data_IF_837754109428
#
_entry.id   IF_837754109428
#
_cell.length_a   1.000
_cell.length_b   1.000
_cell.length_c   1.000
_cell.angle_alpha   90.00
_cell.angle_beta   90.00
_cell.angle_gamma   90.00
#
_symmetry.space_group_name_H-M   'P 1'
#
loop_
_entity.id
_entity.type
_entity.pdbx_description
1 polymer ?
#
# COMPACT_ATOMS: atom_id res chain seq x y z
N UNK A 1 7.71 15.41 -26.91
CA UNK A 1 6.49 14.54 -26.46
C UNK A 1 5.41 15.01 -25.39
N UNK A 2 4.46 14.13 -25.34
CA UNK A 2 3.13 14.77 -24.25
C UNK A 2 4.12 14.70 -22.62
N UNK A 3 3.85 15.31 -22.09
CA UNK A 3 3.43 15.73 -20.76
C UNK A 3 3.28 14.71 -19.97
N UNK A 4 2.57 13.81 -20.70
CA UNK A 4 2.41 12.56 -19.56
C UNK A 4 2.29 11.38 -20.74
N UNK A 5 2.96 11.54 -21.76
CA UNK A 5 3.61 9.99 -22.12
C UNK A 5 3.63 8.95 -21.67
N UNK A 6 3.96 8.48 -20.44
CA UNK A 6 3.51 7.10 -19.74
C UNK A 6 2.18 6.83 -19.62
N UNK A 7 1.55 7.37 -18.99
CA UNK A 7 -0.17 7.78 -19.28
C UNK A 7 -0.87 7.49 -19.97
N UNK A 8 -0.50 8.26 -21.30
CA UNK A 8 -0.88 7.70 -22.94
C UNK A 8 -0.55 6.58 -23.34
N UNK A 9 0.61 5.58 -22.84
CA UNK A 9 1.05 4.49 -23.25
C UNK A 9 0.39 3.21 -22.63
N UNK A 10 -0.33 3.83 -20.70
CA UNK A 10 -1.06 2.55 -20.34
C UNK A 10 -2.37 2.88 -21.34
N UNK A 11 -2.93 4.21 -21.50
CA UNK A 11 -4.67 4.31 -21.76
C UNK A 11 -4.42 3.80 -23.16
N UNK A 12 -3.35 3.39 -23.86
CA UNK A 12 -3.40 3.17 -25.64
C UNK A 12 -3.29 1.26 -25.24
N UNK A 13 -2.08 0.86 -24.47
CA UNK A 13 -2.40 -0.43 -24.46
C UNK A 13 -3.64 -1.14 -23.60
N UNK A 14 -4.50 -0.44 -22.71
CA UNK A 14 -6.05 -0.36 -22.23
C UNK A 14 -6.93 -0.56 -23.43
N UNK A 15 -6.97 0.25 -24.53
CA UNK A 15 -7.87 0.56 -25.87
C UNK A 15 -7.70 -0.66 -26.25
N UNK A 16 -6.56 -1.18 -26.62
CA UNK A 16 -5.89 -2.09 -27.50
C UNK A 16 -6.35 -3.66 -26.81
N UNK A 17 -6.22 -3.36 -25.36
CA UNK A 17 -6.45 -4.92 -24.87
C UNK A 17 -7.79 -4.89 -25.02
N UNK A 18 -8.77 -4.21 -24.39
CA UNK A 18 -10.35 -4.04 -24.72
C UNK A 18 -11.18 -4.15 -26.18
N UNK A 19 -10.29 -3.95 -27.18
CA UNK A 19 -10.70 -4.19 -28.60
C UNK A 19 -10.35 -5.74 -28.83
N UNK A 20 -9.11 -5.79 -28.54
CA UNK A 20 -8.29 -7.24 -29.16
C UNK A 20 -8.47 -8.52 -28.25
N UNK A 21 -8.16 -8.40 -27.28
CA UNK A 21 -8.11 -9.50 -25.66
C UNK A 21 -9.76 -9.70 -25.35
N UNK A 22 -10.30 -8.65 -25.25
CA UNK A 22 -11.82 -9.08 -24.26
C UNK A 22 -12.64 -9.43 -25.33
N UNK A 23 -12.78 -9.34 -27.00
CA UNK A 23 -13.30 -9.53 -27.84
C UNK A 23 -13.28 -11.45 -28.18
N UNK A 24 -12.08 -11.33 -27.76
CA UNK A 24 -11.37 -12.72 -28.24
C UNK A 24 -10.70 -12.62 -29.62
N UNK A 25 -10.23 -11.88 -29.85
CA UNK A 25 -10.00 -11.40 -31.91
C UNK A 25 -8.25 -11.83 -31.88
N UNK A 26 -7.39 -11.82 -30.72
CA UNK A 26 -6.11 -11.83 -30.90
C UNK A 26 -5.71 -12.40 -29.49
N UNK A 27 -4.55 -13.49 -29.73
CA UNK A 27 -3.97 -14.08 -28.29
C UNK A 27 -3.01 -12.92 -27.63
N UNK A 28 -3.22 -12.84 -26.41
CA UNK A 28 -2.26 -12.29 -25.49
C UNK A 28 -1.20 -11.64 -26.10
N UNK A 29 -0.05 -13.23 -26.01
CA UNK A 29 1.20 -12.59 -26.50
C UNK A 29 1.90 -12.01 -27.43
N UNK A 30 0.45 -11.83 -28.60
CA UNK A 30 0.72 -11.22 -29.76
C UNK A 30 0.58 -9.59 -29.89
N UNK A 31 -0.91 -9.41 -29.02
CA UNK A 31 -1.21 -8.39 -28.41
C UNK A 31 -0.01 -7.48 -27.52
N UNK A 32 0.90 -7.80 -26.78
CA UNK A 32 2.11 -7.68 -26.14
C UNK A 32 3.06 -7.19 -27.25
N UNK A 33 3.36 -8.17 -28.04
CA UNK A 33 4.13 -7.94 -28.99
C UNK A 33 4.11 -6.80 -29.81
N UNK A 34 2.91 -7.16 -30.61
CA UNK A 34 2.36 -6.04 -31.75
C UNK A 34 2.67 -4.29 -30.91
N UNK A 35 2.19 -4.41 -29.67
CA UNK A 35 1.58 -2.75 -28.79
C UNK A 35 3.06 -2.48 -28.82
N UNK A 36 4.43 -3.52 -28.79
CA UNK A 36 5.88 -3.19 -28.28
C UNK A 36 6.36 -2.68 -29.58
N UNK A 37 6.14 -3.17 -30.52
CA UNK A 37 6.39 -3.01 -32.21
C UNK A 37 6.08 -1.85 -32.82
N UNK A 38 5.08 -1.59 -32.17
CA UNK A 38 4.65 -0.39 -32.75
C UNK A 38 4.56 0.75 -31.79
N UNK A 39 4.89 0.89 -30.55
CA UNK A 39 5.22 2.12 -29.31
C UNK A 39 6.55 2.81 -29.52
N UNK A 40 7.48 1.13 -29.92
CA UNK A 40 9.18 1.49 -29.60
C UNK A 40 9.57 2.47 -30.52
N UNK A 41 8.78 2.95 -31.86
CA UNK A 41 9.60 3.84 -32.68
C UNK A 41 9.48 5.05 -32.27
N UNK A 42 10.09 6.14 -32.17
CA UNK A 42 10.12 7.51 -31.79
C UNK A 42 10.55 8.45 -32.69
N UNK A 43 9.95 9.17 -33.55
CA UNK A 43 9.94 10.77 -33.97
C UNK A 43 10.89 11.92 -33.48
N UNK A 44 11.17 11.59 -32.10
CA UNK A 44 11.84 12.53 -30.90
C UNK A 44 13.37 12.45 -31.30
N UNK A 45 14.25 13.66 -31.73
CA UNK A 45 15.35 14.11 -31.92
C UNK A 45 16.51 14.29 -30.83
N UNK A 46 15.99 14.36 -29.50
CA UNK A 46 16.23 14.82 -28.34
C UNK A 46 16.40 13.83 -27.58
N UNK A 47 18.15 13.97 -27.18
CA UNK A 47 18.64 12.56 -26.75
C UNK A 47 17.74 12.07 -24.96
N UNK A 48 17.74 12.82 -24.34
CA UNK A 48 17.13 12.71 -23.32
C UNK A 48 16.11 12.46 -23.00
N UNK A 49 14.75 12.87 -24.68
CA UNK A 49 13.78 12.80 -24.72
C UNK A 49 13.54 11.22 -25.19
N UNK A 50 13.86 10.96 -26.21
CA UNK A 50 14.05 9.43 -26.52
C UNK A 50 14.78 8.60 -26.04
N UNK A 51 15.50 8.47 -24.68
CA UNK A 51 15.56 7.88 -24.02
C UNK A 51 14.44 7.32 -22.97
N UNK A 52 14.13 8.38 -22.23
CA UNK A 52 12.77 8.44 -21.60
C UNK A 52 11.70 8.06 -22.21
N UNK A 53 11.15 7.74 -23.79
CA UNK A 53 10.36 6.64 -24.20
C UNK A 53 10.96 5.76 -23.88
N UNK A 54 11.93 5.58 -24.69
CA UNK A 54 12.62 4.01 -24.53
C UNK A 54 12.29 3.49 -22.76
N UNK A 55 12.84 4.02 -22.27
CA UNK A 55 12.22 3.23 -20.68
C UNK A 55 10.88 3.15 -20.53
N UNK A 56 9.94 4.08 -20.94
CA UNK A 56 8.35 4.21 -20.59
C UNK A 56 7.99 2.92 -21.56
N UNK A 57 8.19 3.16 -23.02
CA UNK A 57 7.90 1.44 -23.54
C UNK A 57 8.24 0.47 -22.67
N UNK A 58 9.35 -0.12 -23.03
CA UNK A 58 10.00 -0.88 -21.91
C UNK A 58 9.23 -1.39 -20.37
N UNK A 59 9.04 -0.20 -19.88
CA UNK A 59 8.10 0.06 -18.73
C UNK A 59 6.33 -1.05 -18.85
N UNK A 60 6.06 -0.38 -19.80
CA UNK A 60 4.60 -1.22 -19.99
C UNK A 60 5.01 -2.53 -21.12
N UNK A 61 5.92 -2.88 -21.31
CA UNK A 61 6.45 -4.23 -21.86
C UNK A 61 6.59 -4.94 -21.04
N UNK A 62 7.28 -4.98 -19.78
CA UNK A 62 7.43 -5.53 -18.97
C UNK A 62 6.46 -6.03 -17.79
N UNK A 63 5.03 -4.36 -17.69
CA UNK A 63 4.02 -5.15 -16.76
C UNK A 63 3.83 -5.82 -17.86
N UNK A 64 3.08 -5.50 -19.18
CA UNK A 64 2.09 -6.75 -19.94
C UNK A 64 2.90 -8.05 -19.98
N UNK A 65 3.60 -8.24 -19.62
CA UNK A 65 4.39 -9.99 -19.60
C UNK A 65 4.81 -10.08 -17.71
N UNK A 66 4.77 -9.41 -16.98
CA UNK A 66 5.28 -9.83 -16.04
C UNK A 66 3.96 -9.77 -15.35
N UNK A 67 3.13 -8.61 -15.22
CA UNK A 67 2.06 -8.28 -13.98
C UNK A 67 0.70 -8.50 -14.64
N UNK A 68 0.68 -9.66 -15.69
CA UNK A 68 -0.77 -10.21 -16.20
C UNK A 68 -2.07 -10.19 -15.14
N UNK A 69 -1.97 -9.85 -13.80
CA UNK A 69 -2.97 -9.91 -12.77
C UNK A 69 -3.20 -8.18 -12.70
N UNK A 70 -2.79 -7.27 -12.92
CA UNK A 70 -2.86 -5.69 -13.00
C UNK A 70 -3.42 -5.87 -13.95
N UNK A 71 -3.04 -6.33 -15.61
CA UNK A 71 -3.91 -6.07 -16.62
C UNK A 71 -4.80 -6.65 -16.71
N UNK A 72 -4.95 -8.06 -16.53
CA UNK A 72 -6.87 -8.47 -15.93
C UNK A 72 -7.10 -7.21 -15.01
N UNK A 73 -7.23 -7.05 -14.10
CA UNK A 73 -7.63 -6.59 -13.08
C UNK A 73 -8.08 -5.75 -13.59
N UNK A 74 -7.24 -4.26 -13.69
CA UNK A 74 -7.63 -3.04 -14.59
C UNK A 74 -7.98 -2.72 -15.77
N UNK A 75 -7.70 -3.01 -16.53
CA UNK A 75 -7.91 -2.76 -18.16
C UNK A 75 -9.03 -3.88 -18.09
N UNK A 76 -9.64 -5.16 -17.07
CA UNK A 76 -11.36 -5.45 -17.51
C UNK A 76 -12.29 -4.81 -17.17
N UNK A 77 -11.89 -3.50 -16.39
CA UNK A 77 -12.70 -2.39 -16.57
C UNK A 77 -13.56 -1.48 -17.88
N UNK A 78 -14.52 -1.13 -17.50
CA UNK A 78 -15.44 -0.64 -18.24
C UNK A 78 -14.79 1.00 -18.96
N UNK A 79 -13.92 1.36 -17.90
CA UNK A 79 -13.44 2.62 -18.09
C UNK A 79 -11.96 2.57 -17.29
N UNK A 80 -10.86 3.27 -17.75
CA UNK A 80 -9.56 3.29 -17.32
C UNK A 80 -9.10 4.56 -17.32
N UNK A 81 -9.23 5.25 -16.32
CA UNK A 81 -8.73 6.94 -15.38
C UNK A 81 -7.35 7.13 -15.00
N UNK A 82 -7.18 8.01 -14.75
CA UNK A 82 -5.83 8.58 -14.57
C UNK A 82 -5.73 8.07 -12.96
N UNK A 83 -6.54 7.72 -11.46
CA UNK A 83 -6.65 7.08 -10.54
C UNK A 83 -6.31 5.85 -10.63
N UNK A 84 -7.10 4.95 -11.81
CA UNK A 84 -6.66 3.88 -12.18
C UNK A 84 -5.06 3.34 -12.34
N UNK A 85 -4.60 4.46 -13.31
CA UNK A 85 -3.21 4.40 -14.08
C UNK A 85 -2.36 4.84 -12.42
N UNK A 86 -2.59 5.57 -12.06
CA UNK A 86 -1.80 5.80 -10.55
C UNK A 86 -1.42 4.46 -9.41
N UNK A 87 -2.92 4.27 -9.55
CA UNK A 87 -3.23 2.55 -8.53
C UNK A 87 -1.86 1.69 -9.25
N UNK A 88 -2.60 1.23 -10.53
CA UNK A 88 -1.50 0.02 -11.00
C UNK A 88 0.07 0.14 -11.21
N UNK A 89 0.24 1.28 -11.29
CA UNK A 89 1.63 2.26 -11.65
C UNK A 89 2.23 2.06 -10.58
N UNK A 90 1.73 2.36 -9.06
CA UNK A 90 2.23 1.96 -8.20
C UNK A 90 2.49 0.51 -7.52
N UNK A 91 1.41 -0.21 -7.78
CA UNK A 91 1.46 -1.55 -7.47
C UNK A 91 2.61 -2.67 -8.62
N UNK A 92 2.50 -2.18 -9.56
CA UNK A 92 3.70 -2.41 -10.51
C UNK A 92 4.91 -2.17 -9.93
N UNK A 93 5.50 -1.02 -9.86
CA UNK A 93 6.54 0.08 -9.31
C UNK A 93 7.08 -0.80 -7.92
N UNK A 94 5.81 -1.16 -6.63
CA UNK A 94 6.35 -1.68 -5.59
C UNK A 94 6.46 -3.36 -5.34
N UNK A 95 5.80 -3.76 -6.73
CA UNK A 95 5.85 -5.07 -6.67
C UNK A 95 4.40 -5.99 -5.82
N UNK A 96 3.84 -5.13 -5.12
CA UNK A 96 2.53 -5.07 -4.06
C UNK A 96 1.35 -5.95 -5.28
N UNK A 97 0.66 -6.61 -4.68
CA UNK A 97 -0.55 -7.73 -5.24
C UNK A 97 -1.52 -6.45 -5.39
N UNK A 98 -2.72 -6.83 -6.27
CA UNK A 98 -4.06 -6.10 -6.18
C UNK A 98 -4.90 -6.20 -4.45
N UNK A 99 -4.51 -7.65 -4.13
CA UNK A 99 -5.05 -7.46 -2.77
C UNK A 99 -4.21 -7.60 -2.57
N UNK A 100 -3.73 -6.06 -1.92
CA UNK A 100 -3.32 -5.02 -1.01
C UNK A 100 -4.83 -5.73 0.11
N UNK A 101 -5.17 -7.08 1.03
CA UNK A 101 -5.76 -7.60 2.14
C UNK A 101 -5.31 -6.19 3.45
N UNK A 102 -6.20 -5.47 3.42
CA UNK A 102 -5.88 -4.76 4.44
C UNK A 102 -5.49 -5.39 5.26
N UNK A 103 -4.35 -4.81 5.85
CA UNK A 103 -3.11 -5.40 6.31
C UNK A 103 -3.88 -6.04 7.90
N UNK A 104 -4.03 -7.15 8.22
CA UNK A 104 -4.51 -7.59 9.16
C UNK A 104 -3.40 -7.44 10.17
N UNK A 105 -3.81 -6.67 11.72
CA UNK A 105 -2.78 -6.78 12.63
C UNK A 105 -2.13 -7.95 13.02
N UNK A 106 -3.12 -9.09 13.18
CA UNK A 106 -3.00 -10.31 13.70
C UNK A 106 -3.61 -11.30 12.80
N UNK A 107 -3.52 -12.65 13.13
CA UNK A 107 -4.25 -13.79 13.04
C UNK A 107 -4.78 -14.55 14.38
N UNK A 108 -4.77 -13.94 15.36
CA UNK A 108 -4.99 -14.71 16.98
C UNK A 108 -5.79 -15.73 16.58
N UNK A 109 -5.75 -16.79 17.57
CA UNK A 109 -6.70 -17.86 17.78
C UNK A 109 -8.26 -17.50 18.11
N UNK A 110 -9.07 -18.02 19.02
CA UNK A 110 -10.48 -17.98 19.51
C UNK A 110 -9.69 -18.13 21.09
N UNK A 111 -9.10 -18.33 21.52
CA UNK A 111 -8.26 -18.46 22.95
C UNK A 111 -7.51 -17.37 23.02
N UNK A 112 -6.77 -16.84 22.10
CA UNK A 112 -5.91 -15.75 22.43
C UNK A 112 -6.86 -14.15 22.59
N UNK A 113 -7.80 -14.27 21.52
CA UNK A 113 -8.73 -13.35 21.25
C UNK A 113 -9.68 -13.50 22.80
N UNK A 114 -10.11 -14.37 23.47
CA UNK A 114 -10.88 -14.33 24.60
C UNK A 114 -9.70 -13.76 25.39
N UNK A 115 -8.62 -14.47 25.94
CA UNK A 115 -7.40 -13.47 26.85
C UNK A 115 -7.29 -12.14 26.41
N UNK A 116 -7.24 -11.85 25.57
CA UNK A 116 -6.93 -10.65 24.81
C UNK A 116 -8.37 -9.51 25.74
N UNK A 117 -9.77 -10.02 25.35
CA UNK A 117 -10.37 -9.51 25.48
C UNK A 117 -10.69 -9.13 26.98
N UNK A 118 -10.47 -9.97 27.84
CA UNK A 118 -10.62 -10.28 29.46
C UNK A 118 -9.88 -9.25 29.84
N UNK A 119 -8.40 -9.53 29.29
CA UNK A 119 -7.54 -7.79 29.60
C UNK A 119 -7.73 -6.74 29.41
N UNK A 120 -8.60 -6.24 27.89
CA UNK A 120 -9.17 -5.18 27.42
C UNK A 120 -9.78 -4.78 28.47
N UNK A 121 -10.89 -5.52 29.16
CA UNK A 121 -11.69 -4.85 29.47
C UNK A 121 -12.14 -4.88 30.54
N UNK A 122 -10.84 -5.77 31.52
CA UNK A 122 -10.27 -5.65 33.14
C UNK A 122 -9.00 -4.66 33.36
N UNK A 123 -8.24 -4.12 32.23
CA UNK A 123 -8.20 -3.13 31.95
C UNK A 123 -8.26 -1.14 31.87
N UNK A 124 -9.84 -1.38 31.41
CA UNK A 124 -10.45 -0.41 30.68
C UNK A 124 -9.58 0.48 29.60
N UNK A 125 -9.18 -0.62 29.19
CA UNK A 125 -8.49 0.15 27.97
C UNK A 125 -8.60 0.99 26.77
N UNK A 126 -10.25 0.65 26.64
CA UNK A 126 -11.54 1.41 25.85
C UNK A 126 -12.39 1.62 26.46
N UNK A 127 -12.96 3.03 26.02
CA UNK A 127 -14.07 3.66 26.76
C UNK A 127 -15.32 2.99 27.60
N UNK A 128 -16.04 1.88 26.56
CA UNK A 128 -16.77 0.88 26.71
C UNK A 128 -16.11 -0.57 26.42
N UNK A 129 -16.73 -1.69 27.37
CA UNK A 129 -16.44 -2.96 26.75
C UNK A 129 -16.65 -3.41 26.02
N UNK A 130 -15.73 -4.12 25.03
CA UNK A 130 -15.46 -4.71 23.93
C UNK A 130 -15.71 -6.30 24.13
N UNK A 131 -16.72 -6.83 22.83
CA UNK A 131 -16.92 -7.91 22.57
C UNK A 131 -15.74 -9.24 22.08
N UNK A 132 -15.55 -10.25 22.49
CA UNK A 132 -14.59 -10.98 21.81
C UNK A 132 -14.40 -10.68 20.42
N UNK A 133 -16.06 -10.87 19.43
CA UNK A 133 -16.18 -10.45 17.89
C UNK A 133 -15.29 -8.77 17.86
N UNK A 134 -15.95 -8.00 18.88
CA UNK A 134 -15.26 -6.66 18.34
C UNK A 134 -13.49 -6.56 18.60
N UNK A 135 -13.02 -7.82 19.23
CA UNK A 135 -11.20 -7.64 18.99
C UNK A 135 -11.02 -8.71 18.03
N UNK A 136 -12.00 -9.08 17.97
CA UNK A 136 -11.19 -10.48 16.69
C UNK A 136 -11.28 -9.77 15.21
N UNK A 137 -12.18 -8.36 14.75
CA UNK A 137 -12.63 -7.57 13.58
C UNK A 137 -11.79 -6.46 13.98
N UNK A 138 -10.93 -6.15 14.95
CA UNK A 138 -10.12 -5.08 15.37
C UNK A 138 -8.83 -5.50 14.67
N UNK A 139 -8.09 -6.90 15.44
CA UNK A 139 -6.93 -7.50 14.33
C UNK A 139 -6.83 -7.94 13.08
N UNK A 140 -8.11 -8.09 13.03
CA UNK A 140 -8.87 -8.45 11.27
C UNK A 140 -8.59 -7.11 10.17
N UNK A 141 -8.82 -6.00 11.07
CA UNK A 141 -9.04 -5.05 10.26
C UNK A 141 -10.31 -4.64 9.77
N UNK A 142 -11.40 -5.42 10.65
CA UNK A 142 -13.12 -5.55 10.11
C UNK A 142 -13.80 -4.97 11.04
N UNK A 143 -13.60 -4.11 11.89
CA UNK A 143 -14.34 -2.84 12.46
C UNK A 143 -15.39 -2.06 11.70
N UNK A 144 -16.74 -2.09 12.11
CA UNK A 144 -17.50 -1.18 11.24
C UNK A 144 -17.70 0.00 12.52
N UNK A 145 -16.77 0.30 13.38
CA UNK A 145 -16.64 1.57 14.12
C UNK A 145 -15.61 1.84 15.22
N UNK A 146 -14.67 2.64 14.97
CA UNK A 146 -13.53 2.79 15.76
C UNK A 146 -13.59 2.52 17.37
N UNK A 147 -12.95 2.11 18.03
CA UNK A 147 -13.00 1.69 19.69
C UNK A 147 -12.20 3.02 20.14
N UNK A 148 -13.16 3.87 21.27
CA UNK A 148 -12.67 4.26 22.02
C UNK A 148 -11.68 4.18 22.97
N UNK A 149 -10.48 5.09 22.70
CA UNK A 149 -9.42 4.53 24.00
C UNK A 149 -10.20 5.38 25.08
N UNK A 150 -9.77 4.58 26.38
CA UNK A 150 -9.86 5.21 27.37
C UNK A 150 -9.20 6.39 27.45
N UNK A 151 -7.53 5.89 27.80
CA UNK A 151 -6.67 6.72 27.47
C UNK A 151 -5.37 6.38 26.46
N UNK A 152 -5.40 7.46 26.07
CA UNK A 152 -4.62 7.08 24.47
C UNK A 152 -3.35 6.41 24.65
N UNK A 153 -2.06 6.64 25.74
CA UNK A 153 -0.92 6.60 25.79
C UNK A 153 -1.46 4.74 26.57
N UNK A 154 -1.80 4.60 27.37
CA UNK A 154 -2.33 2.94 27.23
C UNK A 154 -2.66 2.01 26.44
N UNK A 155 -3.26 2.62 25.62
CA UNK A 155 -3.92 1.79 23.99
C UNK A 155 -2.48 1.59 23.23
N UNK A 156 -1.67 2.75 23.02
CA UNK A 156 -0.47 2.96 22.44
C UNK A 156 0.83 2.04 23.14
N UNK A 157 0.82 1.92 24.56
CA UNK A 157 1.71 0.86 25.07
C UNK A 157 1.10 -0.63 24.73
N UNK A 158 -0.27 -1.00 24.84
CA UNK A 158 -0.54 -2.51 24.99
C UNK A 158 -0.19 -2.45 23.39
N UNK A 159 -0.49 -2.14 21.97
CA UNK A 159 -0.18 -2.41 20.73
C UNK A 159 1.73 -2.46 20.38
N UNK A 160 1.87 -1.48 21.12
CA UNK A 160 3.29 -1.32 21.37
C UNK A 160 4.39 -2.96 21.94
N UNK A 161 3.25 -3.45 23.28
CA UNK A 161 4.10 -4.32 23.64
C UNK A 161 3.81 -5.44 22.70
N UNK A 162 2.72 -6.10 22.25
CA UNK A 162 2.38 -6.95 21.37
C UNK A 162 3.71 -6.80 19.79
N UNK A 163 3.80 -5.63 19.38
CA UNK A 163 4.69 -5.71 18.50
C UNK A 163 6.02 -5.94 18.89
N UNK A 164 6.68 -5.40 20.14
CA UNK A 164 7.35 -5.50 20.70
C UNK A 164 8.23 -7.30 21.11
N UNK A 165 6.89 -8.16 21.02
CA UNK A 165 6.68 -9.69 21.20
C UNK A 165 6.96 -10.51 19.91
N UNK A 166 6.60 -9.15 18.48
CA UNK A 166 6.72 -10.11 17.03
C UNK A 166 5.02 -10.68 16.78
N UNK A 167 4.20 -9.87 17.99
CA UNK A 167 2.64 -10.41 17.80
C UNK A 167 2.10 -9.61 16.40
N UNK A 168 2.56 -8.27 16.26
CA UNK A 168 2.15 -7.09 15.01
C UNK A 168 3.26 -7.19 14.14
N UNK A 169 2.74 -6.60 13.00
CA UNK A 169 3.41 -6.47 11.98
C UNK A 169 3.95 -4.68 12.49
N UNK A 170 5.58 -4.29 11.87
CA UNK A 170 6.24 -2.99 12.06
C UNK A 170 5.50 -1.52 11.97
N UNK A 171 4.41 -2.19 10.70
CA UNK A 171 3.05 -1.02 9.94
C UNK A 171 2.03 -1.16 11.09
N UNK A 172 2.05 -1.34 12.49
CA UNK A 172 0.80 -1.22 13.21
C UNK A 172 0.18 -0.04 13.56
N UNK A 173 0.91 0.78 13.68
CA UNK A 173 0.46 2.21 13.67
C UNK A 173 -0.10 2.57 12.56
N UNK A 174 0.13 2.85 11.06
CA UNK A 174 -0.08 2.89 9.56
C UNK A 174 -1.22 1.86 9.67
N UNK A 175 -1.12 1.05 10.08
CA UNK A 175 -2.59 -0.35 9.88
C UNK A 175 -3.54 0.64 10.51
N UNK A 176 -3.38 0.56 11.52
CA UNK A 176 -4.54 1.31 12.81
C UNK A 176 -5.23 2.70 12.21
N UNK A 177 -4.32 3.61 12.09
CA UNK A 177 -4.71 4.89 11.46
C UNK A 177 -5.38 4.60 10.18
N UNK A 178 -5.10 4.07 9.20
CA UNK A 178 -5.15 3.94 7.67
C UNK A 178 -7.06 2.76 7.93
N UNK A 179 -7.01 1.81 8.64
CA UNK A 179 -8.11 1.82 8.88
C UNK A 179 -9.14 1.97 9.93
N UNK A 180 -8.88 3.35 10.29
CA UNK A 180 -9.43 3.66 11.17
C UNK A 180 -10.03 3.13 12.93
N UNK A 181 -9.19 2.54 13.03
CA UNK A 181 -9.69 1.32 14.50
C UNK A 181 -9.85 1.88 15.50
N UNK A 182 -9.30 2.93 15.88
CA UNK A 182 -9.13 3.46 17.11
C UNK A 182 -9.45 4.64 17.20
N UNK A 183 -9.85 5.10 18.02
CA UNK A 183 -10.60 7.05 17.99
C UNK A 183 -9.71 7.48 19.39
N UNK A 184 -9.07 8.44 19.55
CA UNK A 184 -8.56 9.41 20.48
C UNK A 184 -9.75 9.46 21.54
N UNK A 185 -9.38 9.61 23.26
CA UNK A 185 -10.03 9.54 24.13
C UNK A 185 -10.76 10.95 24.35
N UNK A 186 -10.25 12.17 23.23
CA UNK A 186 -10.35 13.31 23.45
C UNK A 186 -12.04 13.57 22.80
N UNK A 187 -12.00 13.19 21.47
CA UNK A 187 -12.34 14.32 20.82
C UNK A 187 -13.00 13.42 19.39
N UNK A 188 -13.28 12.34 19.39
CA UNK A 188 -13.57 11.41 18.15
C UNK A 188 -12.30 11.50 16.90
N UNK A 189 -11.24 12.45 17.37
CA UNK A 189 -10.64 12.28 16.37
C UNK A 189 -9.66 11.24 16.17
N UNK A 190 -8.55 11.05 14.90
CA UNK A 190 -7.97 10.18 14.98
C UNK A 190 -6.63 9.57 16.18
N UNK A 191 -7.00 8.16 16.39
CA UNK A 191 -5.89 7.96 17.11
C UNK A 191 -4.25 7.84 16.54
N UNK A 192 -3.71 9.12 17.05
CA UNK A 192 -2.24 9.09 17.18
C UNK A 192 -1.38 8.49 18.00
N UNK A 193 -0.83 7.51 18.03
CA UNK A 193 -0.15 6.28 19.10
C UNK A 193 1.24 7.01 19.18
N UNK A 194 1.72 8.47 19.72
CA UNK A 194 2.91 8.67 19.56
C UNK A 194 3.34 7.69 21.21
N UNK A 195 4.54 6.32 20.36
CA UNK A 195 5.45 5.94 21.44
C UNK A 195 6.90 6.81 20.69
N UNK A 196 7.99 7.52 21.75
CA UNK A 196 8.75 7.57 21.62
C UNK A 196 9.59 6.75 21.41
N UNK A 197 10.39 6.10 20.21
CA UNK A 197 11.38 5.65 19.77
C UNK A 197 12.38 6.20 20.17
N UNK A 198 12.75 6.27 21.32
CA UNK A 198 13.97 6.27 22.22
C UNK A 198 14.62 4.56 22.25
N UNK A 199 15.02 4.71 20.84
CA UNK A 199 16.06 3.16 20.75
C UNK A 199 16.52 2.81 19.29
N UNK A 200 16.91 3.91 18.91
CA UNK A 200 17.07 3.51 17.27
C UNK A 200 18.26 4.69 17.21
N UNK A 201 19.52 4.56 17.88
CA UNK A 201 20.78 5.00 17.52
C UNK A 201 21.06 4.66 15.81
N UNK A 202 20.66 5.36 15.28
CA UNK A 202 21.77 5.23 13.88
C UNK A 202 22.81 6.41 14.04
N UNK A 203 23.72 5.72 14.47
CA UNK A 203 24.96 7.53 14.30
C UNK A 203 25.35 7.48 12.56
N UNK A 204 24.13 8.72 11.85
CA UNK A 204 25.07 8.91 11.42
C UNK A 204 26.52 9.66 11.57
N UNK A 205 27.31 9.38 11.64
CA UNK A 205 28.75 10.21 11.72
C UNK A 205 28.81 11.01 9.93
N UNK A 206 28.35 12.47 10.76
CA UNK A 206 28.54 13.20 9.93
C UNK A 206 29.99 14.01 9.57
N UNK A 207 30.53 13.45 8.88
CA UNK A 207 32.10 14.05 8.19
C UNK A 207 31.71 15.62 7.79
N UNK A 208 31.91 16.54 8.62
CA UNK A 208 32.65 17.45 8.34
C UNK A 208 32.47 18.06 9.59
N UNK A 209 33.90 18.64 10.01
CA UNK A 209 34.92 19.59 10.59
C UNK A 209 35.83 18.54 10.64
N UNK A 210 37.26 19.31 10.09
CA UNK A 210 38.58 19.36 10.15
C UNK A 210 38.53 20.71 9.58
N UNK A 211 38.20 21.68 10.37
CA UNK A 211 39.17 22.93 10.69
C UNK A 211 40.63 22.84 11.03
N UNK A 212 41.79 22.94 10.30
CA UNK A 212 42.94 23.70 10.22
C UNK A 212 43.17 24.23 11.43
N UNK A 213 44.89 24.14 11.48
CA UNK A 213 45.94 24.75 12.53
C UNK A 213 46.72 23.73 13.68
N UNK A 214 47.89 23.90 14.06
CA UNK A 214 48.78 25.14 13.23
C UNK A 214 49.80 24.66 11.95
#
# INVERSE_FOLDING_TARGET
MPENELWQLYRAAYEQYQCEILKGEKNYSRFVNDFFAYHLPTSCTREKQMRLHVMHVFSIKELLEERRDLVNFFFSKGSFDEEDYHQMEHLFNTGSSIESERESLANFSEKQISLITDFVNTTKLFRQDVSENDMANLFKCKLHAPLQANVNRHVALFFGALRQYGLLPFSWQMIIEENRLISSSANNQHFVPVISDAGCHRQRMSNSQRKSLP
#
